data_IF_076910706915
#
_entry.id   IF_076910706915
#
_cell.length_a   1.000
_cell.length_b   1.000
_cell.length_c   1.000
_cell.angle_alpha   90.00
_cell.angle_beta   90.00
_cell.angle_gamma   90.00
#
_symmetry.space_group_name_H-M   'P 1'
#
loop_
_entity.id
_entity.type
_entity.pdbx_description
1 polymer ?
#
# COMPACT_ATOMS: atom_id res chain seq x y z
N UNK A 1 25.69 -66.83 34.84
CA UNK A 1 25.31 -65.49 34.90
C UNK A 1 24.54 -64.97 33.70
N UNK A 2 22.89 -65.24 33.74
CA UNK A 2 22.06 -64.47 34.04
C UNK A 2 21.66 -63.18 33.75
N UNK A 3 20.73 -62.48 32.85
CA UNK A 3 19.19 -63.16 32.79
C UNK A 3 19.11 -62.47 30.80
N UNK A 4 18.18 -63.36 30.28
CA UNK A 4 16.80 -63.40 30.17
C UNK A 4 16.11 -62.02 29.72
N UNK A 5 14.95 -61.74 29.11
CA UNK A 5 14.00 -62.79 28.89
C UNK A 5 13.24 -62.27 27.57
N UNK A 6 12.37 -63.81 27.43
CA UNK A 6 11.24 -63.25 26.45
C UNK A 6 10.26 -63.46 26.97
N UNK A 7 8.97 -63.16 26.47
CA UNK A 7 8.04 -64.03 25.76
C UNK A 7 6.97 -64.15 24.62
N UNK A 8 6.00 -64.94 24.24
CA UNK A 8 5.17 -64.84 22.92
C UNK A 8 3.72 -65.35 23.23
N UNK A 9 2.76 -64.52 22.77
CA UNK A 9 1.61 -64.85 21.69
C UNK A 9 0.58 -65.66 22.97
N UNK A 10 -0.96 -65.98 22.93
CA UNK A 10 -1.66 -66.57 23.41
C UNK A 10 -3.27 -65.98 21.93
N UNK A 11 -4.72 -67.09 21.90
CA UNK A 11 -4.88 -67.28 20.83
C UNK A 11 -6.35 -66.43 20.94
N UNK A 12 -7.08 -67.06 19.76
CA UNK A 12 -8.13 -66.64 19.40
C UNK A 12 -9.22 -67.25 20.04
N UNK A 13 -10.87 -67.59 19.78
CA UNK A 13 -11.61 -66.82 18.79
C UNK A 13 -13.09 -66.44 19.75
N UNK A 14 -14.50 -66.87 19.57
CA UNK A 14 -15.47 -65.63 19.29
C UNK A 14 -16.56 -65.96 20.39
N UNK A 15 -17.97 -64.95 20.06
CA UNK A 15 -19.20 -64.77 19.86
C UNK A 15 -20.27 -63.73 19.34
N UNK A 16 -21.13 -64.20 19.07
CA UNK A 16 -22.10 -63.12 18.10
C UNK A 16 -23.36 -62.79 18.82
N UNK A 17 -23.37 -61.35 19.01
CA UNK A 17 -24.51 -60.61 18.89
C UNK A 17 -25.13 -59.00 19.35
N UNK A 18 -25.42 -58.25 18.06
CA UNK A 18 -26.28 -57.28 17.91
C UNK A 18 -26.31 -56.37 18.78
N UNK A 19 -26.36 -55.12 18.14
CA UNK A 19 -27.48 -54.34 18.27
C UNK A 19 -26.60 -52.50 18.88
N UNK A 20 -26.96 -51.81 18.44
CA UNK A 20 -27.61 -50.76 19.06
C UNK A 20 -26.76 -49.70 20.11
N UNK A 21 -25.38 -48.58 19.24
CA UNK A 21 -25.80 -47.34 20.00
C UNK A 21 -24.96 -46.68 19.02
N UNK A 22 -25.76 -45.52 17.70
CA UNK A 22 -25.00 -44.68 17.05
C UNK A 22 -24.28 -43.62 17.99
N UNK A 23 -23.28 -43.41 17.90
CA UNK A 23 -22.65 -42.50 18.74
C UNK A 23 -21.77 -41.45 17.51
N UNK A 24 -22.08 -40.41 17.05
CA UNK A 24 -21.34 -40.07 16.27
C UNK A 24 -19.80 -39.79 16.57
N UNK A 25 -18.68 -40.28 15.80
CA UNK A 25 -17.36 -39.95 15.60
C UNK A 25 -17.62 -38.69 14.80
N UNK A 26 -16.88 -37.55 15.51
CA UNK A 26 -17.09 -36.15 14.49
C UNK A 26 -15.94 -36.55 13.49
N UNK A 27 -16.81 -36.91 11.92
CA UNK A 27 -15.84 -36.54 10.61
C UNK A 27 -14.61 -35.78 10.86
N UNK A 28 -13.55 -36.30 10.66
CA UNK A 28 -12.76 -34.99 10.57
C UNK A 28 -12.33 -34.52 8.99
N UNK A 29 -13.41 -33.37 9.23
CA UNK A 29 -13.27 -32.80 7.67
C UNK A 29 -12.22 -31.84 7.23
N UNK A 30 -11.21 -32.65 6.67
CA UNK A 30 -10.05 -32.12 5.97
C UNK A 30 -10.46 -30.75 5.66
N UNK A 31 -9.86 -29.13 5.45
CA UNK A 31 -10.71 -28.51 5.27
C UNK A 31 -10.08 -28.42 3.76
N UNK A 32 -11.02 -27.88 2.81
CA UNK A 32 -11.21 -27.55 1.43
C UNK A 32 -10.00 -26.36 1.03
N UNK A 33 -8.75 -26.55 1.86
CA UNK A 33 -8.12 -25.32 1.07
C UNK A 33 -6.70 -26.60 0.41
N UNK A 34 -6.50 -26.13 -0.62
CA UNK A 34 -5.31 -26.78 -1.44
C UNK A 34 -3.71 -25.54 -1.37
N UNK A 35 -3.50 -25.88 -0.15
CA UNK A 35 -2.15 -24.92 0.01
C UNK A 35 -0.88 -25.30 -1.36
N UNK A 36 -1.29 -24.68 -2.48
CA UNK A 36 -0.42 -24.26 -3.53
C UNK A 36 0.78 -23.98 -3.20
N UNK A 37 1.51 -24.92 -3.19
CA UNK A 37 3.37 -24.38 -2.95
C UNK A 37 3.72 -24.63 -4.32
N UNK A 38 4.34 -23.10 -4.34
CA UNK A 38 5.34 -22.28 -5.92
C UNK A 38 6.87 -22.41 -5.35
N UNK A 39 7.22 -22.99 -6.20
CA UNK A 39 9.23 -22.59 -6.60
C UNK A 39 9.46 -21.38 -6.46
N UNK A 40 9.90 -20.65 -6.02
CA UNK A 40 10.12 -19.16 -6.34
C UNK A 40 11.59 -18.72 -6.29
N UNK A 41 11.87 -18.28 -7.64
CA UNK A 41 13.40 -17.74 -7.53
C UNK A 41 14.02 -16.58 -7.61
N UNK A 42 15.18 -16.51 -6.82
CA UNK A 42 15.27 -14.74 -6.03
C UNK A 42 16.74 -14.97 -7.02
N UNK A 43 17.18 -13.67 -7.58
CA UNK A 43 18.60 -13.31 -8.25
C UNK A 43 18.99 -11.93 -7.45
N UNK A 44 18.16 -11.16 -7.18
CA UNK A 44 18.64 -9.54 -6.82
C UNK A 44 18.30 -9.28 -5.14
N UNK A 45 16.99 -7.78 -4.91
CA UNK A 45 17.04 -7.77 -3.47
C UNK A 45 16.35 -8.06 -2.53
N UNK A 46 16.05 -9.47 -3.23
CA UNK A 46 15.19 -10.62 -2.51
C UNK A 46 15.75 -11.93 -1.52
N UNK A 47 16.99 -12.07 -1.58
CA UNK A 47 18.45 -12.99 -1.54
C UNK A 47 18.82 -12.30 -0.09
N UNK A 48 19.06 -13.95 0.43
CA UNK A 48 19.84 -13.47 2.04
C UNK A 48 21.08 -12.69 1.95
N UNK A 49 20.66 -11.76 2.95
CA UNK A 49 21.61 -10.45 3.10
C UNK A 49 21.27 -9.62 2.48
N UNK A 50 20.31 -9.22 1.01
CA UNK A 50 19.67 -7.96 0.47
C UNK A 50 18.51 -7.30 1.43
N UNK A 51 18.09 -6.22 0.94
CA UNK A 51 17.17 -5.26 1.46
C UNK A 51 16.04 -5.70 1.28
N UNK A 52 15.63 -6.36 1.18
CA UNK A 52 14.23 -6.69 0.62
C UNK A 52 13.85 -8.07 1.38
N UNK A 53 15.22 -8.95 2.12
CA UNK A 53 15.10 -10.45 2.42
C UNK A 53 13.84 -10.45 3.54
N UNK A 54 13.84 -9.33 4.29
CA UNK A 54 12.56 -9.16 5.14
C UNK A 54 11.18 -9.85 4.66
N UNK A 55 10.69 -9.52 3.74
CA UNK A 55 9.57 -9.84 2.81
C UNK A 55 9.62 -11.02 2.72
N UNK A 56 10.53 -11.84 2.22
CA UNK A 56 10.72 -13.18 2.51
C UNK A 56 10.37 -13.85 3.55
N UNK A 57 10.85 -13.55 4.30
CA UNK A 57 11.17 -13.78 6.06
C UNK A 57 9.75 -13.60 6.72
N UNK A 58 8.82 -12.09 6.72
CA UNK A 58 7.72 -11.85 7.33
C UNK A 58 6.90 -12.84 7.51
N UNK A 59 6.03 -12.45 8.51
CA UNK A 59 4.85 -13.77 8.83
C UNK A 59 4.07 -13.65 7.82
N UNK A 60 3.51 -13.06 6.92
CA UNK A 60 2.78 -12.90 6.51
C UNK A 60 2.73 -14.15 5.04
N UNK A 61 2.25 -14.96 5.20
CA UNK A 61 2.42 -16.45 4.58
C UNK A 61 3.80 -17.44 4.70
N UNK A 62 3.64 -19.02 4.12
CA UNK A 62 4.66 -19.21 4.89
C UNK A 62 5.74 -19.92 3.56
N UNK A 63 6.92 -19.81 3.97
CA UNK A 63 8.19 -20.23 3.02
C UNK A 63 9.31 -21.31 3.66
N UNK A 64 9.93 -21.95 2.37
CA UNK A 64 10.83 -22.26 3.26
C UNK A 64 12.20 -22.35 1.96
N UNK A 65 13.68 -21.99 2.41
CA UNK A 65 14.32 -21.71 1.80
C UNK A 65 14.59 -23.37 1.11
N UNK A 66 15.20 -23.64 0.00
CA UNK A 66 15.89 -24.75 -0.56
C UNK A 66 17.32 -24.43 -0.93
N UNK A 67 17.94 -23.79 -1.25
CA UNK A 67 18.93 -23.77 -1.48
C UNK A 67 19.90 -22.88 -2.50
N UNK A 68 20.86 -22.46 -2.77
CA UNK A 68 21.65 -21.91 -4.16
C UNK A 68 20.72 -22.40 -5.37
N UNK A 69 20.65 -21.92 -6.44
CA UNK A 69 20.44 -22.69 -7.44
C UNK A 69 21.02 -21.43 -8.89
N UNK A 70 20.43 -22.28 -9.71
CA UNK A 70 21.46 -21.36 -11.17
C UNK A 70 20.17 -21.57 -11.88
N UNK A 71 19.87 -20.38 -13.16
CA UNK A 71 19.06 -20.57 -13.73
C UNK A 71 19.44 -21.40 -15.25
N UNK A 72 19.07 -22.57 -15.85
CA UNK A 72 19.53 -23.40 -16.72
C UNK A 72 19.68 -22.60 -18.41
N UNK A 73 18.48 -21.33 -18.92
CA UNK A 73 19.07 -20.78 -19.87
C UNK A 73 19.78 -19.40 -19.36
N UNK A 74 20.68 -19.13 -20.24
CA UNK A 74 21.53 -17.04 -19.84
C UNK A 74 20.41 -16.54 -20.01
N UNK A 75 20.14 -15.25 -19.09
CA UNK A 75 19.53 -14.41 -19.32
C UNK A 75 20.32 -13.11 -19.08
N UNK A 76 20.48 -11.71 -19.80
CA UNK A 76 20.45 -10.48 -19.12
C UNK A 76 20.41 -10.15 -17.75
N UNK A 77 20.70 -10.55 -17.08
CA UNK A 77 20.34 -9.79 -15.36
C UNK A 77 21.59 -8.76 -15.49
N UNK A 78 21.11 -7.55 -15.23
CA UNK A 78 21.99 -6.26 -15.55
C UNK A 78 21.38 -5.18 -14.19
N UNK A 79 22.78 -4.44 -13.64
CA UNK A 79 22.23 -3.27 -12.71
C UNK A 79 22.36 -2.30 -13.41
N UNK A 80 20.72 -1.34 -13.48
CA UNK A 80 20.06 -0.67 -13.93
C UNK A 80 20.15 0.82 -13.24
N UNK A 81 20.25 2.31 -13.94
CA UNK A 81 19.96 3.36 -13.31
C UNK A 81 21.05 3.89 -12.41
N UNK A 82 21.16 4.99 -12.06
CA UNK A 82 21.92 6.00 -10.53
C UNK A 82 21.22 5.05 -9.59
N UNK A 83 20.42 4.18 -8.76
CA UNK A 83 19.63 3.56 -8.28
C UNK A 83 20.41 2.38 -7.66
N UNK A 84 21.29 1.38 -8.48
CA UNK A 84 21.72 0.31 -8.66
C UNK A 84 20.91 -0.73 -8.57
N UNK A 85 19.79 -0.71 -8.77
CA UNK A 85 18.65 -1.73 -8.94
C UNK A 85 18.98 -3.23 -10.02
N UNK A 86 19.00 -4.18 -9.49
CA UNK A 86 19.38 -5.62 -10.59
C UNK A 86 18.02 -5.96 -11.08
N UNK A 87 17.73 -5.75 -12.64
CA UNK A 87 16.73 -6.30 -13.59
C UNK A 87 17.26 -7.59 -14.21
N UNK A 88 16.52 -8.75 -14.03
CA UNK A 88 16.47 -9.79 -14.79
C UNK A 88 15.45 -9.43 -16.16
N UNK A 89 16.30 -9.16 -17.35
CA UNK A 89 15.77 -9.25 -18.63
C UNK A 89 15.05 -9.84 -19.20
N UNK A 90 14.01 -10.59 -19.56
CA UNK A 90 13.53 -11.92 -20.30
C UNK A 90 13.47 -11.91 -21.42
N UNK A 91 15.08 -12.47 -21.45
CA UNK A 91 15.82 -12.96 -23.21
C UNK A 91 16.34 -13.95 -22.52
N UNK A 92 15.98 -15.54 -23.16
CA UNK A 92 16.66 -16.46 -23.17
C UNK A 92 17.60 -16.66 -23.96
N UNK A 93 18.63 -17.31 -23.21
CA UNK A 93 19.91 -17.57 -23.68
C UNK A 93 20.47 -16.20 -24.53
N UNK A 94 20.41 -15.36 -23.82
CA UNK A 94 21.13 -13.88 -23.93
C UNK A 94 21.94 -13.51 -22.79
N UNK A 95 23.15 -13.26 -22.53
CA UNK A 95 23.33 -12.74 -21.17
C UNK A 95 24.51 -13.88 -20.69
N UNK A 96 24.03 -14.17 -19.36
CA UNK A 96 24.84 -14.96 -18.43
C UNK A 96 23.67 -16.58 -17.93
N UNK A 97 24.36 -17.69 -17.34
CA UNK A 97 23.42 -17.84 -16.37
C UNK A 97 23.16 -17.26 -14.96
N UNK A 98 22.39 -17.17 -14.12
CA UNK A 98 21.99 -16.50 -13.18
C UNK A 98 21.98 -16.73 -12.11
N UNK A 99 23.06 -16.76 -10.99
CA UNK A 99 23.00 -17.54 -9.40
C UNK A 99 21.87 -16.49 -8.58
N UNK A 100 21.03 -17.73 -8.08
CA UNK A 100 20.08 -17.03 -7.00
C UNK A 100 19.73 -17.48 -5.75
N UNK A 101 18.74 -17.89 -5.03
CA UNK A 101 18.12 -18.80 -4.15
C UNK A 101 16.90 -18.94 -4.49
N UNK A 102 16.44 -20.42 -4.39
CA UNK A 102 15.66 -20.64 -4.48
C UNK A 102 14.75 -21.25 -2.92
N UNK A 103 13.24 -20.49 -3.04
CA UNK A 103 12.47 -20.93 -1.95
C UNK A 103 11.11 -21.64 -2.44
N UNK A 104 10.70 -22.16 -1.13
CA UNK A 104 9.05 -22.81 -1.51
C UNK A 104 8.22 -21.72 -1.11
N UNK A 105 6.82 -21.27 -1.61
CA UNK A 105 6.57 -20.26 -0.75
C UNK A 105 4.79 -21.00 -0.94
N UNK A 106 3.93 -20.64 -0.02
CA UNK A 106 2.63 -20.23 -0.25
C UNK A 106 1.85 -19.59 -0.93
N UNK A 107 0.59 -19.86 -1.52
CA UNK A 107 -0.39 -18.71 -2.32
C UNK A 107 -0.36 -17.12 -1.66
N UNK A 108 -0.63 -17.33 -0.02
CA UNK A 108 -0.70 -15.76 0.50
C UNK A 108 0.78 -15.33 0.66
N UNK A 109 2.22 -15.92 0.80
CA UNK A 109 3.49 -15.05 0.75
C UNK A 109 3.79 -14.96 -1.00
N UNK A 110 3.35 -15.72 -1.59
CA UNK A 110 3.18 -15.55 -3.31
C UNK A 110 2.71 -13.98 -3.39
N UNK A 111 1.72 -13.46 -3.42
CA UNK A 111 0.55 -12.53 -3.64
C UNK A 111 1.22 -11.29 -3.01
N UNK A 112 2.42 -11.77 -1.54
CA UNK A 112 3.27 -10.40 -0.87
C UNK A 112 4.05 -10.27 -1.95
N UNK A 113 4.86 -11.01 -2.29
CA UNK A 113 5.86 -11.02 -3.63
C UNK A 113 5.29 -10.25 -4.57
N UNK A 114 3.87 -10.90 -4.98
CA UNK A 114 3.70 -9.79 -6.44
C UNK A 114 3.22 -8.36 -5.92
N UNK A 115 2.90 -7.84 -4.90
CA UNK A 115 2.62 -6.82 -4.70
C UNK A 115 3.90 -6.05 -4.28
N UNK A 116 5.10 -6.43 -3.96
CA UNK A 116 6.10 -6.06 -4.11
C UNK A 116 6.92 -5.69 -4.90
N UNK A 117 6.92 -6.98 -5.93
CA UNK A 117 7.67 -6.86 -7.41
C UNK A 117 6.80 -6.11 -8.38
N UNK A 118 5.48 -5.46 -8.07
CA UNK A 118 4.31 -5.14 -8.77
C UNK A 118 3.88 -5.15 -9.96
N UNK A 119 3.94 -7.00 -9.85
CA UNK A 119 3.30 -7.57 -10.32
C UNK A 119 1.97 -7.41 -11.09
N UNK A 120 1.48 -7.38 -12.11
CA UNK A 120 2.22 -7.77 -13.58
C UNK A 120 2.57 -6.65 -14.30
N UNK A 121 2.45 -5.38 -13.84
CA UNK A 121 2.83 -3.82 -14.34
C UNK A 121 3.93 -3.90 -14.34
N UNK A 122 5.41 -3.79 -13.65
CA UNK A 122 6.86 -3.71 -13.81
C UNK A 122 7.47 -5.09 -13.93
N UNK A 123 7.33 -5.87 -13.17
CA UNK A 123 7.92 -7.30 -13.40
C UNK A 123 6.96 -8.04 -13.53
N UNK A 124 6.85 -9.16 -14.64
CA UNK A 124 6.06 -10.42 -15.21
C UNK A 124 6.86 -11.82 -13.96
N UNK A 125 6.03 -12.90 -13.61
CA UNK A 125 6.61 -13.77 -13.03
C UNK A 125 6.71 -14.48 -14.17
N UNK A 126 7.57 -15.68 -14.83
CA UNK A 126 8.34 -16.51 -15.79
C UNK A 126 8.08 -17.36 -15.29
N UNK A 127 7.93 -18.50 -15.80
CA UNK A 127 8.15 -19.79 -14.87
C UNK A 127 9.63 -20.47 -15.62
N UNK A 128 10.72 -20.76 -15.36
CA UNK A 128 11.81 -21.17 -15.68
C UNK A 128 12.31 -22.07 -14.84
N UNK A 129 13.23 -22.65 -15.58
CA UNK A 129 14.05 -24.63 -15.14
C UNK A 129 15.47 -23.62 -14.34
N UNK A 130 15.02 -23.97 -13.31
CA UNK A 130 16.85 -23.71 -12.35
C UNK A 130 17.39 -24.94 -11.62
N UNK A 131 18.84 -25.13 -11.79
CA UNK A 131 19.58 -26.12 -11.30
C UNK A 131 19.59 -25.87 -9.98
N UNK A 132 19.33 -26.43 -8.93
CA UNK A 132 19.36 -26.49 -7.29
C UNK A 132 20.97 -26.87 -7.17
N UNK A 133 21.38 -25.92 -6.67
CA UNK A 133 23.68 -26.68 -6.72
C UNK A 133 23.45 -27.83 -5.72
N UNK A 134 23.18 -27.70 -4.82
CA UNK A 134 23.67 -28.68 -3.79
C UNK A 134 23.43 -30.41 -4.21
N UNK A 135 21.96 -30.09 -5.12
CA UNK A 135 21.43 -31.91 -5.15
C UNK A 135 21.40 -31.89 -6.77
N UNK A 136 21.70 -31.08 -7.47
CA UNK A 136 21.87 -30.81 -9.04
C UNK A 136 20.14 -31.32 -9.69
N UNK A 137 19.25 -31.17 -8.76
CA UNK A 137 17.94 -31.24 -9.20
C UNK A 137 17.35 -29.48 -10.11
N UNK A 138 16.86 -30.54 -11.12
CA UNK A 138 16.26 -28.88 -11.89
C UNK A 138 14.60 -28.68 -11.79
N UNK A 139 13.82 -27.75 -11.51
CA UNK A 139 12.99 -27.30 -10.94
C UNK A 139 12.25 -26.43 -11.71
N UNK A 140 10.94 -26.35 -11.58
CA UNK A 140 10.49 -25.23 -12.35
C UNK A 140 10.08 -24.08 -11.69
N UNK A 141 10.54 -22.84 -11.53
CA UNK A 141 10.27 -21.83 -10.54
C UNK A 141 9.24 -20.85 -11.20
N UNK A 142 9.12 -19.95 -10.30
CA UNK A 142 8.74 -18.25 -10.90
C UNK A 142 10.04 -17.58 -10.49
N UNK A 143 10.41 -17.01 -11.45
CA UNK A 143 11.10 -15.81 -11.97
C UNK A 143 10.52 -14.46 -12.19
N UNK A 144 10.71 -13.02 -11.17
CA UNK A 144 10.12 -12.10 -11.69
C UNK A 144 11.15 -11.32 -12.76
N UNK A 145 10.34 -11.35 -13.58
CA UNK A 145 11.65 -10.33 -14.89
C UNK A 145 10.89 -9.09 -15.53
N UNK A 146 11.95 -8.52 -16.16
CA UNK A 146 11.21 -7.53 -17.47
C UNK A 146 10.82 -7.88 -18.68
N UNK A 147 9.78 -8.08 -19.24
CA UNK A 147 9.25 -8.64 -20.62
C UNK A 147 9.57 -7.73 -21.46
N UNK A 148 9.83 -6.42 -21.76
CA UNK A 148 10.04 -5.53 -22.48
C UNK A 148 10.90 -4.13 -21.69
N UNK A 149 11.55 -3.58 -22.36
CA UNK A 149 12.15 -2.54 -21.73
C UNK A 149 12.90 -1.61 -23.10
N UNK A 150 13.46 -0.07 -22.68
CA UNK A 150 13.58 0.82 -23.94
C UNK A 150 14.89 0.32 -24.60
N UNK A 151 14.89 0.49 -26.06
CA UNK A 151 16.39 -0.04 -26.78
C UNK A 151 17.31 0.26 -26.28
N UNK A 152 17.20 1.58 -25.48
CA UNK A 152 18.72 2.13 -24.83
C UNK A 152 18.96 2.06 -23.90
N UNK A 153 18.21 1.18 -22.93
CA UNK A 153 17.90 1.15 -21.70
C UNK A 153 19.64 0.00 -21.16
N UNK A 154 19.58 -0.69 -22.20
CA UNK A 154 21.22 -1.74 -21.64
C UNK A 154 22.26 -0.67 -22.16
N UNK A 155 22.42 -0.43 -23.25
CA UNK A 155 23.49 0.38 -23.64
C UNK A 155 23.98 1.87 -22.62
N UNK A 156 22.85 2.54 -22.41
CA UNK A 156 23.39 3.65 -21.44
C UNK A 156 22.63 3.82 -20.32
N UNK A 157 22.11 2.81 -19.63
CA UNK A 157 21.44 3.60 -18.55
C UNK A 157 21.59 1.83 -17.60
N UNK A 158 22.08 1.06 -17.86
CA UNK A 158 22.52 -0.44 -16.68
C UNK A 158 24.39 -0.51 -17.09
N UNK A 159 24.52 -1.57 -16.18
CA UNK A 159 25.92 -2.56 -16.42
C UNK A 159 25.60 -3.24 -17.67
N UNK A 160 26.67 -4.02 -17.94
CA UNK A 160 26.92 -5.28 -18.65
C UNK A 160 26.22 -6.38 -18.04
N UNK A 161 25.46 -7.58 -18.44
CA UNK A 161 24.76 -8.55 -17.75
C UNK A 161 26.28 -9.76 -16.56
N UNK A 162 25.72 -9.39 -15.67
CA UNK A 162 26.30 -10.18 -14.50
C UNK A 162 25.94 -11.53 -14.50
N UNK A 163 26.49 -12.46 -13.77
CA UNK A 163 25.78 -13.49 -13.55
C UNK A 163 24.99 -13.80 -12.01
N UNK A 164 26.00 -13.02 -11.06
CA UNK A 164 25.30 -12.83 -9.96
C UNK A 164 25.24 -11.84 -9.39
N UNK A 165 24.58 -10.88 -8.60
CA UNK A 165 24.10 -9.63 -7.62
C UNK A 165 24.58 -10.13 -6.56
N UNK A 166 25.47 -9.03 -5.36
CA UNK A 166 26.02 -9.26 -4.66
C UNK A 166 26.10 -8.07 -4.09
N UNK A 167 25.65 -7.91 -2.56
CA UNK A 167 25.94 -6.28 -1.86
C UNK A 167 27.56 -6.15 -1.94
N UNK A 168 28.12 -4.81 -2.30
CA UNK A 168 29.68 -4.33 -2.47
C UNK A 168 30.47 -4.28 -3.37
N UNK A 169 29.73 -4.07 -4.36
CA UNK A 169 29.99 -3.61 -5.87
C UNK A 169 31.21 -4.09 -6.44
N UNK A 170 31.60 -5.28 -6.36
CA UNK A 170 33.31 -5.56 -6.46
C UNK A 170 33.03 -6.05 -8.22
N UNK A 171 31.89 -6.79 -8.48
CA UNK A 171 32.23 -6.96 -10.32
C UNK A 171 31.24 -5.59 -10.82
N UNK A 172 30.56 -4.55 -10.42
CA UNK A 172 30.10 -3.38 -11.04
C UNK A 172 30.93 -1.84 -10.80
N UNK A 173 31.86 -2.06 -10.30
CA UNK A 173 32.85 -0.80 -10.13
C UNK A 173 31.76 0.44 -9.44
N UNK A 174 31.10 -0.12 -8.53
CA UNK A 174 29.64 1.33 -8.56
C UNK A 174 29.41 1.05 -6.94
N UNK A 175 29.03 1.41 -6.03
CA UNK A 175 29.18 1.98 -4.54
C UNK A 175 27.62 1.38 -5.15
N UNK A 176 26.77 0.61 -4.50
CA UNK A 176 25.23 0.74 -4.09
C UNK A 176 24.72 1.84 -3.42
N UNK A 177 23.72 2.10 -3.60
CA UNK A 177 22.44 2.85 -2.39
C UNK A 177 22.60 2.12 -1.41
N UNK A 178 22.71 2.45 0.01
CA UNK A 178 22.11 2.36 1.50
C UNK A 178 20.68 2.18 1.45
N UNK A 179 19.81 1.13 2.13
CA UNK A 179 18.72 1.23 2.35
C UNK A 179 17.91 2.93 2.37
N UNK A 180 18.40 3.71 3.46
CA UNK A 180 18.11 5.49 3.38
C UNK A 180 18.08 5.93 1.86
N UNK A 181 18.78 6.05 0.86
CA UNK A 181 18.79 6.40 -0.28
C UNK A 181 17.53 6.09 -0.90
N UNK A 182 17.06 4.65 -0.74
CA UNK A 182 15.53 4.44 -1.27
C UNK A 182 14.60 5.16 -0.87
N UNK A 183 14.76 5.60 0.75
CA UNK A 183 13.41 6.75 1.32
C UNK A 183 13.60 7.92 0.51
N UNK A 184 14.47 8.36 0.08
CA UNK A 184 14.77 9.79 -0.58
C UNK A 184 14.10 9.84 -1.75
N UNK A 185 13.67 8.44 -2.70
CA UNK A 185 12.93 8.55 -3.32
C UNK A 185 11.91 9.80 -3.95
N UNK A 186 11.89 10.79 -4.95
CA UNK A 186 10.77 11.29 -4.90
C UNK A 186 9.75 10.69 -5.90
N UNK A 187 8.30 11.10 -5.75
CA UNK A 187 7.57 10.45 -6.43
C UNK A 187 7.82 10.77 -8.38
N UNK A 188 8.86 11.84 -8.54
CA UNK A 188 8.86 11.97 -10.23
C UNK A 188 9.89 11.19 -10.56
N UNK A 189 11.15 11.28 -9.51
CA UNK A 189 12.27 10.03 -9.74
C UNK A 189 11.86 8.79 -9.83
N UNK A 190 10.88 8.63 -8.87
CA UNK A 190 10.33 7.24 -9.03
C UNK A 190 10.22 6.91 -10.71
N UNK A 191 9.07 8.00 -11.35
CA UNK A 191 8.33 7.85 -12.80
C UNK A 191 9.09 7.59 -13.36
N UNK A 192 10.43 8.71 -13.39
CA UNK A 192 11.23 8.52 -14.14
C UNK A 192 12.15 6.94 -14.06
N UNK A 193 12.51 6.76 -13.22
CA UNK A 193 13.26 4.88 -13.25
C UNK A 193 12.15 4.10 -14.00
N UNK A 194 10.94 4.38 -14.40
CA UNK A 194 9.78 3.78 -15.28
C UNK A 194 9.89 4.08 -16.82
N UNK A 195 9.97 5.45 -17.00
CA UNK A 195 10.38 5.63 -18.18
C UNK A 195 11.81 5.20 -18.83
N UNK A 196 12.71 5.16 -18.20
CA UNK A 196 14.19 4.87 -18.02
C UNK A 196 14.52 3.51 -18.61
N UNK A 197 13.62 2.36 -17.67
CA UNK A 197 13.52 1.39 -18.19
C UNK A 197 12.53 0.81 -19.48
N UNK A 198 11.49 1.27 -19.18
CA UNK A 198 10.52 0.67 -20.33
C UNK A 198 9.81 1.38 -21.57
N UNK A 199 10.48 2.74 -20.98
CA UNK A 199 10.47 3.79 -22.13
C UNK A 199 8.70 4.64 -21.94
N UNK A 200 8.67 4.00 -20.93
CA UNK A 200 6.72 5.00 -20.94
C UNK A 200 6.94 4.68 -19.40
N UNK A 201 5.75 5.56 -18.90
CA UNK A 201 5.45 5.13 -17.52
C UNK A 201 4.20 4.57 -17.69
N UNK A 202 3.89 3.03 -17.08
CA UNK A 202 2.40 2.25 -17.48
C UNK A 202 1.26 2.68 -16.57
N UNK A 203 0.47 2.83 -17.45
CA UNK A 203 -0.92 3.26 -17.20
C UNK A 203 -1.45 2.82 -15.63
N UNK A 204 -1.06 1.23 -15.70
CA UNK A 204 -1.61 0.43 -14.63
C UNK A 204 -0.97 0.34 -13.06
N UNK A 205 -0.15 1.45 -13.28
CA UNK A 205 0.38 1.92 -11.82
C UNK A 205 -0.09 2.58 -11.36
N UNK A 206 -1.31 2.20 -10.01
CA UNK A 206 -1.83 3.50 -9.29
C UNK A 206 -0.99 4.86 -8.73
N UNK A 207 -1.20 5.88 -9.22
CA UNK A 207 -0.67 7.00 -9.17
C UNK A 207 -1.00 7.44 -7.36
N UNK A 208 -0.13 7.59 -6.90
CA UNK A 208 0.36 7.88 -5.39
C UNK A 208 0.21 9.42 -5.44
N UNK A 209 -1.17 9.56 -4.67
CA UNK A 209 -1.85 11.09 -4.90
C UNK A 209 -1.72 11.72 -3.17
N UNK A 210 -0.62 12.63 -2.79
CA UNK A 210 -0.56 13.16 -1.78
C UNK A 210 -2.09 14.28 -1.18
N UNK A 211 -2.60 13.86 -0.21
CA UNK A 211 -3.89 14.43 0.34
C UNK A 211 -3.30 14.92 1.68
N UNK A 212 -3.25 16.07 2.16
CA UNK A 212 -3.34 16.88 3.84
C UNK A 212 -5.06 17.02 4.20
N UNK A 213 -5.09 16.55 5.41
CA UNK A 213 -6.27 16.21 6.34
C UNK A 213 -5.95 17.48 7.38
N UNK A 214 -6.75 18.40 7.80
CA UNK A 214 -6.87 19.21 9.13
C UNK A 214 -7.95 18.79 10.32
N UNK A 215 -9.06 18.29 9.71
CA UNK A 215 -10.34 18.18 10.09
C UNK A 215 -10.58 16.66 10.83
N UNK A 216 -11.31 16.10 10.31
CA UNK A 216 -11.92 14.73 11.10
C UNK A 216 -11.28 13.40 10.90
N UNK A 217 -10.76 13.67 9.55
CA UNK A 217 -9.97 12.77 9.22
C UNK A 217 -8.61 12.35 9.79
N UNK A 218 -8.08 12.93 10.67
CA UNK A 218 -6.52 12.81 11.51
C UNK A 218 -6.87 11.67 12.17
N UNK A 219 -5.49 11.09 12.57
CA UNK A 219 -5.91 9.77 13.43
C UNK A 219 -6.49 10.77 14.97
N UNK A 220 -7.33 9.76 15.72
CA UNK A 220 -7.69 10.15 16.72
C UNK A 220 -9.19 10.80 16.37
N UNK A 221 -9.64 11.57 15.39
CA UNK A 221 -10.20 11.92 15.00
C UNK A 221 -11.68 11.03 14.72
N UNK A 222 -13.30 11.34 14.41
CA UNK A 222 -14.19 10.75 14.49
C UNK A 222 -14.25 10.35 12.92
N UNK A 223 -13.85 10.74 11.65
CA UNK A 223 -13.79 10.06 10.43
C UNK A 223 -12.81 9.62 10.18
N UNK A 224 -11.76 9.52 10.99
CA UNK A 224 -10.45 8.73 10.81
C UNK A 224 -10.28 7.24 10.25
N UNK A 225 -11.56 6.65 10.50
CA UNK A 225 -11.92 5.34 9.94
C UNK A 225 -11.97 5.18 8.57
N UNK A 226 -12.14 6.18 8.07
CA UNK A 226 -12.84 6.47 6.56
C UNK A 226 -11.23 6.32 5.84
N UNK A 227 -9.86 6.72 6.26
CA UNK A 227 -8.71 6.34 5.48
C UNK A 227 -8.40 4.80 5.50
N UNK A 228 -9.01 4.35 6.74
CA UNK A 228 -8.23 2.98 7.35
C UNK A 228 -9.37 1.56 6.74
N UNK A 229 -10.42 1.78 6.24
CA UNK A 229 -11.78 0.93 6.52
C UNK A 229 -12.11 1.01 5.22
N UNK A 230 -12.52 2.09 4.78
CA UNK A 230 -12.96 2.04 3.11
C UNK A 230 -12.03 1.34 2.19
N UNK A 231 -12.34 1.45 0.73
CA UNK A 231 -11.49 1.20 -0.33
C UNK A 231 -10.75 1.64 -0.83
N UNK A 232 -9.74 0.99 -1.37
CA UNK A 232 -8.49 2.07 -1.78
C UNK A 232 -7.60 1.78 -0.93
N UNK A 233 -6.05 2.39 -1.33
CA UNK A 233 -4.74 2.60 -0.27
C UNK A 233 -4.73 3.27 0.27
N UNK A 234 -4.23 3.82 1.10
CA UNK A 234 -4.03 4.99 1.91
C UNK A 234 -2.67 4.35 3.13
N UNK A 235 -1.79 5.83 3.05
CA UNK A 235 -0.38 5.45 3.52
C UNK A 235 -0.16 7.26 4.56
N UNK A 236 -0.07 6.85 6.32
CA UNK A 236 0.25 7.92 6.89
C UNK A 236 2.02 8.50 6.45
N UNK A 237 1.86 9.83 5.96
CA UNK A 237 3.76 10.25 6.06
C UNK A 237 3.70 10.92 7.09
N UNK A 238 2.92 11.63 7.92
CA UNK A 238 3.42 12.19 9.23
C UNK A 238 2.87 13.38 9.51
N UNK A 239 2.93 13.99 10.81
CA UNK A 239 2.31 15.52 10.79
C UNK A 239 2.68 16.85 9.50
N UNK A 240 2.01 17.55 9.21
CA UNK A 240 2.21 18.73 8.31
C UNK A 240 1.87 20.22 8.76
N UNK A 241 2.18 21.20 8.41
CA UNK A 241 1.27 22.32 8.63
C UNK A 241 2.01 23.04 7.00
N UNK A 242 0.73 23.82 6.93
CA UNK A 242 0.36 24.74 5.52
C UNK A 242 1.58 26.12 5.40
N UNK A 243 2.35 26.32 4.47
CA UNK A 243 3.25 26.97 3.79
C UNK A 243 2.32 28.38 3.67
N UNK A 244 0.88 28.25 3.21
CA UNK A 244 -0.07 29.45 3.00
C UNK A 244 -0.60 29.61 4.34
N UNK A 245 -0.59 30.62 4.59
CA UNK A 245 -1.67 30.24 5.95
C UNK A 245 -3.57 30.68 5.52
N UNK A 246 -4.06 30.27 6.44
CA UNK A 246 -5.77 29.89 5.88
C UNK A 246 -6.54 30.54 7.65
N UNK A 247 -7.78 30.89 7.47
CA UNK A 247 -8.67 30.84 8.31
C UNK A 247 -9.25 29.55 8.35
N UNK A 248 -8.96 29.16 9.58
CA UNK A 248 -9.88 27.29 10.06
C UNK A 248 -10.71 27.41 10.89
N UNK A 249 -11.77 27.36 10.33
CA UNK A 249 -13.12 27.48 11.11
C UNK A 249 -13.51 26.81 11.72
N UNK A 250 -14.81 26.72 13.22
CA UNK A 250 -15.50 25.59 13.38
C UNK A 250 -16.72 26.18 13.76
N UNK A 251 -17.26 25.77 12.42
CA UNK A 251 -18.76 26.38 11.76
C UNK A 251 -20.20 25.22 12.11
N UNK A 252 -21.26 25.63 11.76
CA UNK A 252 -22.67 25.40 11.73
C UNK A 252 -23.06 24.41 12.98
N UNK A 253 -24.09 23.97 13.19
CA UNK A 253 -24.59 23.63 14.36
C UNK A 253 -23.75 22.25 14.85
N UNK A 254 -22.76 21.54 13.47
CA UNK A 254 -22.51 20.34 13.23
C UNK A 254 -21.16 20.33 13.80
N UNK A 255 -20.59 21.60 14.11
CA UNK A 255 -19.16 21.83 14.80
C UNK A 255 -18.50 21.10 13.74
N UNK A 256 -18.58 21.15 12.61
CA UNK A 256 -17.62 21.22 11.33
C UNK A 256 -16.17 21.97 11.32
N UNK A 257 -15.25 21.67 11.14
CA UNK A 257 -13.99 22.44 10.39
C UNK A 257 -14.18 22.67 9.15
N UNK A 258 -13.74 23.73 8.82
CA UNK A 258 -14.11 24.51 7.21
C UNK A 258 -12.59 25.28 7.18
N UNK A 259 -11.97 24.76 6.53
CA UNK A 259 -10.58 25.82 5.87
C UNK A 259 -11.49 26.95 5.01
N UNK A 260 -11.40 27.93 4.84
CA UNK A 260 -11.51 28.63 3.81
C UNK A 260 -10.77 29.23 2.87
N UNK A 261 -11.01 29.47 1.54
CA UNK A 261 -10.16 30.10 0.38
C UNK A 261 -9.91 31.36 0.39
N UNK A 262 -8.78 32.05 1.59
CA UNK A 262 -8.32 32.95 1.97
C UNK A 262 -7.30 33.10 2.56
N UNK A 263 -6.12 32.69 1.22
CA UNK A 263 -4.77 33.05 1.34
C UNK A 263 -4.31 33.82 2.13
N UNK A 264 -3.37 33.83 2.61
CA UNK A 264 -2.50 34.88 3.48
C UNK A 264 -3.24 35.80 5.11
N UNK A 265 -4.80 35.01 5.08
CA UNK A 265 -5.33 35.21 6.25
C UNK A 265 -5.03 34.04 7.14
N UNK A 266 -5.67 34.45 8.41
CA UNK A 266 -5.55 33.32 9.41
C UNK A 266 -4.19 32.67 10.03
N UNK A 267 -4.24 30.99 10.27
CA UNK A 267 -2.99 30.64 10.86
C UNK A 267 -2.38 29.59 9.53
N UNK A 268 -1.47 29.27 9.98
CA UNK A 268 -0.85 28.07 9.23
C UNK A 268 -1.66 26.98 9.93
N UNK A 269 -1.54 25.87 8.91
CA UNK A 269 -2.94 24.71 9.03
C UNK A 269 -2.10 23.62 9.47
N UNK A 270 -2.40 23.31 11.15
CA UNK A 270 -1.59 22.13 11.44
C UNK A 270 -2.26 20.66 10.93
N UNK A 271 -1.82 19.97 10.50
CA UNK A 271 -2.65 18.38 9.97
C UNK A 271 -2.01 17.22 9.78
N UNK A 272 -2.15 16.18 8.97
CA UNK A 272 -1.60 15.09 8.35
C UNK A 272 -1.39 15.18 6.92
N UNK A 273 0.06 14.46 6.30
CA UNK A 273 0.00 14.10 5.06
C UNK A 273 -0.40 12.66 4.79
N UNK A 274 -1.28 12.38 4.00
CA UNK A 274 -1.22 11.02 3.86
C UNK A 274 -0.84 11.10 1.58
N UNK A 275 -0.53 9.60 1.85
CA UNK A 275 -0.44 9.45 0.37
C UNK A 275 -1.55 8.37 0.05
N UNK A 276 -2.47 8.55 -1.25
CA UNK A 276 -3.35 7.49 -1.25
C UNK A 276 -3.41 7.39 -2.74
N UNK A 277 -4.12 6.29 -3.17
CA UNK A 277 -4.36 5.92 -4.71
C UNK A 277 -5.67 6.77 -5.05
N UNK A 278 -5.93 6.13 -6.36
CA UNK A 278 -7.33 7.13 -6.77
C UNK A 278 -8.88 6.71 -6.28
N UNK A 279 -9.01 5.57 -6.29
CA UNK A 279 -9.85 4.68 -5.35
C UNK A 279 -10.30 5.56 -3.64
N UNK A 280 -9.36 5.82 -2.84
CA UNK A 280 -9.12 6.41 -1.96
C UNK A 280 -9.31 7.74 -2.16
N UNK A 281 -9.20 8.39 -2.94
CA UNK A 281 -9.35 9.98 -3.58
C UNK A 281 -10.49 10.01 -4.07
N UNK A 282 -11.21 9.22 -4.94
CA UNK A 282 -12.78 8.78 -4.94
C UNK A 282 -13.48 9.10 -4.13
N UNK A 283 -13.17 8.30 -3.08
CA UNK A 283 -13.84 7.76 -1.58
C UNK A 283 -13.87 9.27 -1.02
N UNK A 284 -12.77 9.98 -0.93
CA UNK A 284 -12.78 11.13 -0.51
C UNK A 284 -13.35 12.61 -0.91
N UNK A 285 -13.41 12.47 -2.37
CA UNK A 285 -14.17 13.20 -2.74
C UNK A 285 -15.62 12.94 -2.94
N UNK A 286 -16.14 11.91 -2.70
CA UNK A 286 -17.35 12.07 -2.31
C UNK A 286 -17.81 11.94 -0.72
N UNK A 287 -16.89 11.82 -0.21
CA UNK A 287 -17.50 12.07 1.44
C UNK A 287 -17.53 13.87 1.76
N UNK A 288 -16.23 14.77 0.87
CA UNK A 288 -16.25 16.08 1.30
C UNK A 288 -17.15 16.68 0.15
N UNK A 289 -17.97 15.78 -0.91
CA UNK A 289 -18.84 16.23 -1.68
C UNK A 289 -18.51 17.39 -2.51
N UNK A 290 -17.02 16.89 -2.89
CA UNK A 290 -16.72 18.07 -4.24
C UNK A 290 -16.75 17.60 -5.62
N UNK A 291 -17.38 18.50 -6.48
CA UNK A 291 -16.72 19.87 -5.93
C UNK A 291 -18.06 20.93 -5.55
N UNK A 292 -18.57 20.58 -5.34
CA UNK A 292 -20.02 21.38 -4.54
C UNK A 292 -19.86 22.12 -2.94
N UNK A 293 -19.62 21.19 -1.91
CA UNK A 293 -19.08 21.92 -0.71
C UNK A 293 -17.31 22.37 -0.33
N UNK A 294 -17.02 21.55 -0.95
CA UNK A 294 -15.48 21.55 -0.79
C UNK A 294 -14.89 21.75 -2.02
N UNK A 295 -14.11 21.71 -2.19
CA UNK A 295 -12.89 22.30 -3.94
C UNK A 295 -11.78 21.75 -3.27
N UNK A 296 -11.16 20.85 -4.35
CA UNK A 296 -9.94 20.15 -3.69
C UNK A 296 -8.82 21.03 -4.46
N UNK A 297 -7.78 21.42 -3.83
CA UNK A 297 -7.19 22.63 -4.29
C UNK A 297 -5.39 22.10 -4.22
N UNK A 298 -4.70 22.42 -4.65
CA UNK A 298 -3.22 21.60 -4.44
C UNK A 298 -2.09 23.18 -3.50
N UNK A 299 -1.87 22.80 -2.76
CA UNK A 299 -0.70 23.58 -1.68
C UNK A 299 0.16 23.14 -1.06
N UNK A 300 1.46 24.13 -0.66
CA UNK A 300 2.49 23.44 0.03
C UNK A 300 1.93 22.90 1.37
N UNK A 301 2.83 22.41 1.64
CA UNK A 301 3.09 22.19 3.20
C UNK A 301 4.64 21.79 3.53
N UNK A 302 4.52 21.95 4.78
CA UNK A 302 6.43 21.63 5.14
C UNK A 302 5.72 20.67 6.22
N UNK A 303 6.99 19.41 5.85
CA UNK A 303 6.79 18.34 7.01
C UNK A 303 7.31 18.78 8.08
N UNK A 304 6.32 18.18 9.64
CA UNK A 304 7.08 19.07 10.61
C UNK A 304 8.38 18.38 11.40
N UNK A 305 8.46 17.17 11.35
CA UNK A 305 9.70 16.52 11.54
C UNK A 305 11.07 16.11 10.77
N UNK A 306 10.97 16.65 9.52
CA UNK A 306 11.84 17.06 8.18
C UNK A 306 11.86 18.28 8.13
N UNK A 307 11.33 19.13 8.45
CA UNK A 307 11.37 20.60 7.47
C UNK A 307 11.28 20.09 5.46
N UNK A 308 10.88 19.66 5.15
CA UNK A 308 10.78 19.62 3.83
C UNK A 308 9.44 19.79 3.47
N UNK A 309 9.91 20.82 2.41
CA UNK A 309 8.22 21.01 1.49
C UNK A 309 7.78 20.31 0.38
N UNK A 310 6.30 20.11 0.31
CA UNK A 310 6.27 18.93 -0.20
C UNK A 310 4.49 19.27 -1.16
N UNK A 311 4.08 19.54 -1.77
CA UNK A 311 2.43 19.66 -2.96
C UNK A 311 1.60 18.64 -1.97
N UNK A 312 0.51 19.27 -2.02
CA UNK A 312 -0.45 18.18 -1.44
C UNK A 312 -1.95 18.48 -2.02
N UNK A 313 -2.68 17.73 -2.16
CA UNK A 313 -4.51 18.59 -2.58
C UNK A 313 -5.05 18.48 -0.96
N UNK A 314 -5.25 19.69 -0.58
CA UNK A 314 -6.25 20.20 0.09
C UNK A 314 -7.95 20.63 -0.06
N UNK A 315 -8.88 20.10 0.52
CA UNK A 315 -10.30 19.93 0.86
C UNK A 315 -10.87 21.18 1.38
N UNK A 316 -10.90 22.46 0.45
CA UNK A 316 -11.70 24.23 0.78
C UNK A 316 -12.66 24.76 0.75
N UNK A 317 -13.59 25.04 1.49
CA UNK A 317 -14.41 25.60 1.21
C UNK A 317 -14.82 27.01 0.63
N UNK A 318 -15.00 27.38 -0.85
CA UNK A 318 -14.72 28.73 -1.54
C UNK A 318 -15.63 29.80 -1.78
N UNK A 319 -17.24 28.92 -0.97
CA UNK A 319 -18.35 29.37 -1.14
C UNK A 319 -19.32 29.65 0.13
N UNK A 320 -19.44 30.30 0.53
CA UNK A 320 -20.54 30.56 1.33
C UNK A 320 -21.35 31.78 1.59
N UNK A 321 -22.43 32.06 2.54
CA UNK A 321 -23.64 32.99 2.45
C UNK A 321 -22.97 34.03 3.48
N UNK A 322 -22.86 35.08 3.58
CA UNK A 322 -22.35 36.63 4.15
C UNK A 322 -22.82 36.15 5.49
N UNK A 323 -23.21 35.83 6.33
CA UNK A 323 -23.47 35.48 7.57
C UNK A 323 -22.95 34.16 8.06
N UNK A 324 -22.69 33.62 7.26
CA UNK A 324 -22.05 31.89 7.60
C UNK A 324 -20.78 32.40 8.98
N UNK A 325 -19.94 33.21 8.73
CA UNK A 325 -18.99 33.64 9.37
C UNK A 325 -18.42 33.98 10.62
N UNK A 326 -20.66 34.80 10.91
CA UNK A 326 -20.68 35.28 12.19
C UNK A 326 -21.26 33.80 13.15
N UNK A 327 -21.29 32.96 12.45
CA UNK A 327 -21.65 31.52 13.60
C UNK A 327 -20.68 31.13 13.75
N UNK A 328 -19.17 30.91 13.05
CA UNK A 328 -18.14 30.20 13.52
C UNK A 328 -17.46 30.39 14.81
N UNK A 329 -16.39 29.58 14.84
CA UNK A 329 -15.15 29.97 16.14
C UNK A 329 -14.58 30.91 15.55
N UNK A 330 -13.83 31.80 16.49
CA UNK A 330 -12.42 32.47 16.02
C UNK A 330 -11.33 31.55 14.82
N UNK A 331 -10.39 32.24 14.42
CA UNK A 331 -9.77 31.07 13.62
C UNK A 331 -8.73 30.08 14.56
N UNK A 332 -8.34 29.42 14.26
CA UNK A 332 -8.04 27.93 14.96
C UNK A 332 -6.77 27.60 14.22
N UNK A 333 -5.35 27.13 14.44
CA UNK A 333 -4.62 27.09 13.86
C UNK A 333 -4.27 25.35 13.63
N UNK A 334 -5.19 24.40 14.64
CA UNK A 334 -5.61 22.93 14.39
C UNK A 334 -6.65 22.54 15.25
N UNK A 335 -7.45 21.72 14.67
CA UNK A 335 -8.87 21.14 14.99
C UNK A 335 -8.60 20.22 15.74
N UNK A 336 -9.47 19.96 16.88
CA UNK A 336 -9.38 18.71 17.18
C UNK A 336 -10.91 18.97 17.64
N UNK A 337 -11.46 17.74 17.62
CA UNK A 337 -12.84 17.53 18.54
C UNK A 337 -13.27 17.58 20.02
N UNK A 338 -11.80 17.63 20.50
CA UNK A 338 -12.03 17.82 22.26
C UNK A 338 -10.96 19.19 22.31
N UNK A 339 -11.08 19.99 21.61
CA UNK A 339 -10.18 21.39 21.46
C UNK A 339 -11.01 22.38 21.99
N UNK A 340 -9.77 23.64 22.92
CA UNK A 340 -10.25 24.89 23.40
C UNK A 340 -11.68 25.59 23.16
N UNK A 341 -12.11 25.33 21.48
CA UNK A 341 -13.14 25.83 21.16
C UNK A 341 -14.46 25.64 22.26
N UNK A 342 -14.69 24.11 22.06
CA UNK A 342 -15.70 24.06 22.86
C UNK A 342 -16.86 23.48 22.44
N UNK A 343 -16.57 23.38 21.28
CA UNK A 343 -17.40 22.29 20.36
C UNK A 343 -17.46 21.49 19.67
N UNK A 344 -17.93 20.32 20.30
CA UNK A 344 -17.40 19.03 20.14
C UNK A 344 -18.06 18.46 19.09
N UNK A 345 -17.39 17.52 18.22
CA UNK A 345 -18.02 17.07 16.83
C UNK A 345 -19.24 16.31 16.95
N UNK A 346 -20.64 16.60 16.73
CA UNK A 346 -21.49 15.82 16.29
C UNK A 346 -21.29 14.89 15.51
N UNK A 347 -21.22 13.88 15.81
CA UNK A 347 -21.28 12.28 14.92
C UNK A 347 -22.34 12.31 13.60
N UNK A 348 -21.83 11.43 12.49
CA UNK A 348 -22.93 11.69 10.99
C UNK A 348 -24.01 11.04 11.32
N UNK A 349 -24.54 10.03 12.43
CA UNK A 349 -25.37 9.58 12.83
C UNK A 349 -26.77 10.01 13.28
N UNK A 350 -26.16 10.97 13.94
CA UNK A 350 -27.42 12.17 14.96
C UNK A 350 -26.96 13.36 14.15
N UNK A 351 -26.36 13.69 13.28
CA UNK A 351 -26.89 14.79 12.12
C UNK A 351 -28.32 14.43 11.00
N UNK A 352 -27.95 12.92 10.69
CA UNK A 352 -28.87 12.79 9.88
C UNK A 352 -30.15 12.16 10.51
N UNK A 353 -29.76 12.38 11.62
CA UNK A 353 -31.83 12.20 12.64
C UNK A 353 -32.07 13.30 12.63
N UNK A 354 -31.31 14.25 13.05
CA UNK A 354 -31.56 15.80 13.60
C UNK A 354 -32.26 16.57 11.99
N UNK A 355 -31.34 16.42 11.21
CA UNK A 355 -31.74 16.81 9.52
C UNK A 355 -33.21 16.07 8.97
N UNK A 356 -33.97 14.90 10.33
CA UNK A 356 -35.27 14.58 9.59
C UNK A 356 -36.37 15.31 10.28
N UNK A 357 -36.27 15.96 11.22
CA UNK A 357 -37.08 16.38 12.06
C UNK A 357 -37.02 18.23 12.18
N UNK A 358 -35.55 18.34 11.60
CA UNK A 358 -35.93 20.11 11.44
C UNK A 358 -35.43 19.96 10.01
N UNK A 359 -36.42 21.09 9.39
CA UNK A 359 -36.02 21.19 7.89
C UNK A 359 -34.60 21.85 7.60
N UNK A 360 -33.66 21.87 8.23
CA UNK A 360 -31.92 22.51 8.42
C UNK A 360 -31.02 21.42 7.48
N UNK A 361 -31.14 21.79 6.09
CA UNK A 361 -30.59 21.50 5.36
C UNK A 361 -28.88 22.29 5.82
N UNK A 362 -27.25 21.29 5.67
CA UNK A 362 -26.28 22.15 5.41
C UNK A 362 -25.97 22.89 4.32
N UNK A 363 -25.80 22.18 3.51
CA UNK A 363 -26.31 23.20 2.30
C UNK A 363 -26.65 25.07 2.34
N UNK A 364 -27.76 24.54 2.69
CA UNK A 364 -28.53 26.30 3.01
C UNK A 364 -28.23 26.53 4.47
N UNK A 365 -27.54 26.03 5.26
CA UNK A 365 -27.14 26.71 6.23
C UNK A 365 -25.95 27.27 6.10
N UNK A 366 -25.04 26.81 4.80
CA UNK A 366 -23.58 27.32 4.78
C UNK A 366 -23.32 28.31 3.52
N UNK A 367 -24.21 27.65 2.29
CA UNK A 367 -24.27 28.57 1.04
C UNK A 367 -25.56 29.44 0.32
N UNK A 368 -26.40 29.06 1.26
CA UNK A 368 -28.07 29.82 1.24
C UNK A 368 -28.84 28.97 -0.09
N UNK A 369 -28.41 28.09 -0.36
CA UNK A 369 -29.55 27.17 -1.49
C UNK A 369 -28.78 25.37 -0.98
N UNK A 370 -29.98 25.05 -1.99
CA UNK A 370 -29.81 23.49 -1.96
C UNK A 370 -29.59 23.15 -3.24
N UNK A 371 -28.00 22.95 -3.96
CA UNK A 371 -28.06 21.97 -4.99
C UNK A 371 -28.49 20.52 -5.40
N UNK A 372 -28.63 20.18 -4.52
CA UNK A 372 -29.90 18.99 -4.40
C UNK A 372 -31.03 19.14 -5.26
N UNK A 373 -31.79 20.31 -5.06
CA UNK A 373 -32.93 20.36 -5.99
C UNK A 373 -33.19 20.50 -7.48
N UNK A 374 -31.88 20.51 -7.99
CA UNK A 374 -31.76 20.91 -9.61
C UNK A 374 -31.46 19.66 -9.65
N UNK A 375 -31.99 18.34 -8.76
CA UNK A 375 -32.04 16.53 -9.25
C UNK A 375 -30.65 16.16 -9.33
N UNK A 376 -29.01 16.92 -9.27
CA UNK A 376 -27.89 16.13 -8.75
C UNK A 376 -28.06 15.58 -7.62
N UNK A 377 -27.14 14.37 -7.70
CA UNK A 377 -27.18 13.12 -6.66
C UNK A 377 -26.01 13.24 -5.97
N UNK A 378 -25.66 14.72 -4.90
CA UNK A 378 -24.60 14.83 -4.37
C UNK A 378 -24.43 14.47 -3.11
N UNK A 379 -23.56 13.77 -2.67
CA UNK A 379 -23.06 13.13 -1.88
C UNK A 379 -23.06 13.48 -0.37
N UNK A 380 -23.42 14.69 -0.07
CA UNK A 380 -23.30 15.30 1.49
C UNK A 380 -23.77 13.62 2.26
N UNK A 381 -22.57 13.58 3.18
CA UNK A 381 -23.02 12.25 4.05
C UNK A 381 -23.61 10.82 3.75
N UNK A 382 -23.31 10.36 1.88
CA UNK A 382 -23.29 8.99 2.36
C UNK A 382 -22.22 8.24 2.67
N UNK A 383 -22.26 7.26 3.56
CA UNK A 383 -21.25 6.21 3.15
C UNK A 383 -20.85 5.30 2.47
N UNK A 384 -19.30 5.39 1.65
CA UNK A 384 -18.77 4.68 0.86
C UNK A 384 -19.27 3.38 1.14
#
# INVERSE_FOLDING_TARGET
IFVNQRYHSTMIAPYITTLSHFRHLPSITVPPYSMALHYVFVYGTLKSSESNHAVLTGSEGKQRFLGLAETVSAFPLVVGTHLNIPFLLYQRDAGLKVEGEIYEVDDAKLAVLDKLEKHPVFYQRKLEKVVIMHCNEVVEAWVYAIPKWADDFIEKKSSGPIAIYRNGGADIGRPLLNNRARETITPEEGKQLYIDILGHFPDDIPQMIRVFVYGTLKQGEPNHSVMTSTEGWSRFRGAARSVTSFPLVVGTQFNIPFVLDKRGEGNEIHGELYEVDEKKLATLDALEAHPVLYERKLEEFIMEETGVKTEAWIYIIHKWKDDFLTTCSGHIASYSTAGDHGRPYLDRYVREKLMKDEETNLFMEIMGVDPREDGCTIGVGKKP
#
